data_IF_682257467148
#
_entry.id   IF_682257467148
#
_cell.length_a   1.000
_cell.length_b   1.000
_cell.length_c   1.000
_cell.angle_alpha   90.00
_cell.angle_beta   90.00
_cell.angle_gamma   90.00
#
_symmetry.space_group_name_H-M   'P 1'
#
loop_
_entity.id
_entity.type
_entity.pdbx_description
1 polymer ?
#
# COMPACT_ATOMS: atom_id res chain seq x y z
N UNK A 1 0.46 -1.73 -10.00
CA UNK A 1 1.49 -1.25 -10.71
C UNK A 1 2.32 -2.64 -12.14
N UNK A 2 1.65 -3.43 -12.64
CA UNK A 2 1.93 -3.79 -13.60
C UNK A 2 1.50 -3.93 -14.64
N UNK A 3 3.06 -3.18 -15.82
CA UNK A 3 2.67 -2.76 -16.93
C UNK A 3 3.58 -1.70 -17.61
N UNK A 4 4.31 -1.15 -16.84
CA UNK A 4 5.38 -0.22 -17.35
C UNK A 4 6.39 -1.04 -16.94
N UNK A 5 7.50 -0.99 -17.56
CA UNK A 5 9.03 -1.25 -17.38
C UNK A 5 9.42 -0.24 -16.68
N UNK A 6 9.77 -0.91 -15.38
CA UNK A 6 11.07 -0.62 -14.50
C UNK A 6 11.77 0.60 -14.80
N UNK A 7 12.65 0.22 -16.45
CA UNK A 7 13.57 1.44 -16.76
C UNK A 7 12.74 2.55 -18.07
N UNK A 8 11.65 2.75 -17.63
CA UNK A 8 10.32 3.78 -17.38
C UNK A 8 10.42 4.77 -16.70
N UNK A 9 10.61 4.45 -15.44
CA UNK A 9 10.69 5.20 -14.14
C UNK A 9 11.67 6.02 -14.42
N UNK A 10 10.97 7.45 -13.43
CA UNK A 10 11.63 8.40 -13.38
C UNK A 10 12.79 8.66 -12.61
N UNK A 11 13.72 9.31 -12.81
CA UNK A 11 14.86 9.65 -11.86
C UNK A 11 14.70 9.35 -10.01
N UNK A 12 13.32 10.16 -9.94
CA UNK A 12 12.57 10.33 -8.45
C UNK A 12 12.01 9.24 -8.25
N UNK A 13 11.15 8.34 -9.15
CA UNK A 13 10.50 7.41 -8.64
C UNK A 13 11.37 6.02 -8.73
N UNK A 14 12.37 6.23 -8.72
CA UNK A 14 13.79 4.83 -8.75
C UNK A 14 14.05 5.49 -7.75
N UNK A 15 14.31 6.43 -7.41
CA UNK A 15 14.90 6.89 -5.64
C UNK A 15 16.57 7.23 -6.07
N UNK A 16 16.77 7.21 -7.57
CA UNK A 16 18.50 7.50 -7.68
C UNK A 16 18.80 8.52 -7.10
N UNK A 17 17.86 9.71 -7.08
CA UNK A 17 18.30 10.74 -6.48
C UNK A 17 18.76 10.50 -4.76
N UNK A 18 18.44 9.66 -4.29
CA UNK A 18 18.83 9.64 -2.94
C UNK A 18 20.10 8.32 -3.46
N UNK A 19 20.84 8.15 -4.39
CA UNK A 19 21.92 7.76 -4.31
C UNK A 19 22.73 6.37 -4.12
N UNK A 20 21.28 6.01 -3.69
CA UNK A 20 21.02 4.12 -3.20
C UNK A 20 21.55 3.37 -4.47
N UNK A 21 21.62 3.27 -5.27
CA UNK A 21 22.46 2.60 -6.43
C UNK A 21 22.40 3.52 -7.68
N UNK A 22 23.45 2.73 -8.67
CA UNK A 22 23.97 3.41 -10.21
C UNK A 22 22.99 2.57 -10.68
N UNK A 23 22.27 1.72 -10.80
CA UNK A 23 21.08 1.03 -11.49
C UNK A 23 19.66 1.63 -11.25
N UNK A 24 19.02 1.59 -12.27
CA UNK A 24 17.23 1.76 -12.11
C UNK A 24 16.41 0.92 -11.23
N UNK A 25 16.64 -0.17 -11.38
CA UNK A 25 15.93 -1.66 -11.24
C UNK A 25 16.79 -1.04 -9.76
N UNK A 26 18.16 -1.33 -9.14
CA UNK A 26 18.55 -1.82 -8.03
C UNK A 26 18.20 -0.75 -7.01
N UNK A 27 18.00 0.38 -7.20
CA UNK A 27 17.84 1.74 -6.78
C UNK A 27 16.35 2.20 -6.39
N UNK A 28 15.43 1.26 -7.36
CA UNK A 28 13.53 1.17 -7.03
C UNK A 28 13.61 0.40 -6.20
N UNK A 29 14.06 -1.37 -6.35
CA UNK A 29 14.22 -1.85 -5.55
C UNK A 29 14.75 -1.75 -3.81
N UNK A 30 15.70 -1.05 -3.53
CA UNK A 30 16.16 -0.78 -2.29
C UNK A 30 15.31 0.71 -2.06
N UNK A 31 14.87 1.51 -2.89
CA UNK A 31 13.73 2.49 -2.61
C UNK A 31 12.27 2.46 -1.78
N UNK A 32 12.06 1.27 -2.56
CA UNK A 32 10.33 0.49 -1.82
C UNK A 32 10.84 -0.22 -0.90
N UNK A 33 12.29 -0.71 -0.75
CA UNK A 33 12.19 -1.22 0.68
C UNK A 33 12.15 -0.46 1.79
N UNK A 34 12.53 0.68 1.83
CA UNK A 34 12.30 2.12 2.78
C UNK A 34 11.42 2.41 2.73
N UNK A 35 10.70 3.04 1.90
CA UNK A 35 9.48 3.66 2.06
C UNK A 35 8.21 2.54 2.27
N UNK A 36 8.76 1.40 2.60
CA UNK A 36 7.61 0.06 3.23
C UNK A 36 8.18 0.28 4.45
N UNK A 37 9.27 0.44 4.60
CA UNK A 37 9.43 0.22 6.31
C UNK A 37 9.15 1.93 6.66
N UNK A 38 9.21 2.89 6.14
CA UNK A 38 8.81 4.18 6.89
C UNK A 38 7.27 4.30 7.01
N UNK A 39 6.83 3.93 6.10
CA UNK A 39 5.10 4.17 5.67
C UNK A 39 4.53 2.72 7.34
N UNK A 40 4.88 1.44 7.12
CA UNK A 40 4.71 0.64 8.40
C UNK A 40 4.98 1.57 9.56
N UNK A 41 6.20 1.69 9.93
CA UNK A 41 6.39 2.73 11.28
C UNK A 41 5.99 3.80 11.55
N UNK A 42 5.62 4.77 10.63
CA UNK A 42 4.37 5.60 10.37
C UNK A 42 2.99 5.47 10.75
N UNK A 43 2.78 4.53 10.24
CA UNK A 43 1.71 3.97 10.28
C UNK A 43 0.98 3.56 11.65
N UNK A 44 2.25 2.33 12.51
CA UNK A 44 2.44 2.12 13.76
C UNK A 44 2.02 3.41 14.90
N UNK A 45 2.56 4.35 14.90
CA UNK A 45 2.60 5.52 15.48
C UNK A 45 1.33 6.19 15.59
N UNK A 46 1.13 6.36 14.35
CA UNK A 46 -0.17 7.09 14.06
C UNK A 46 -1.94 6.05 14.64
N UNK A 47 -1.87 5.12 15.10
CA UNK A 47 -2.32 3.87 15.79
C UNK A 47 -3.11 3.20 14.54
N UNK A 48 -2.81 3.21 12.81
CA UNK A 48 -3.31 3.06 12.00
C UNK A 48 -3.17 1.17 11.77
N UNK A 49 -4.71 0.97 10.93
CA UNK A 49 -4.67 -0.95 10.64
C UNK A 49 -3.72 -0.76 9.02
N UNK A 50 -2.66 -1.64 9.47
CA UNK A 50 -1.67 -2.28 8.99
C UNK A 50 -2.56 -3.64 7.51
N UNK A 51 -2.97 -3.37 6.52
CA UNK A 51 -3.65 -4.33 6.11
C UNK A 51 -2.87 -5.15 4.87
N UNK A 52 -2.25 -6.32 5.08
CA UNK A 52 -1.31 -7.14 3.85
C UNK A 52 -2.25 -7.31 2.60
N UNK A 53 -1.35 -6.82 1.70
CA UNK A 53 -2.32 -6.81 0.03
C UNK A 53 -1.56 -8.20 -0.34
N UNK A 54 -1.00 -9.33 0.01
CA UNK A 54 -0.40 -10.50 -0.57
C UNK A 54 -1.77 -11.91 -0.68
N UNK A 55 -2.75 -11.25 -0.32
CA UNK A 55 -3.75 -12.30 -0.44
C UNK A 55 -4.82 -11.77 -1.56
N UNK A 56 -5.91 -12.30 -1.68
CA UNK A 56 -6.76 -12.39 -2.87
C UNK A 56 -7.16 -10.97 -2.79
N UNK A 57 -7.93 -10.36 -3.84
CA UNK A 57 -8.29 -9.46 -4.14
C UNK A 57 -9.38 -9.31 -3.00
N UNK A 58 -10.34 -10.74 -2.79
CA UNK A 58 -11.45 -10.69 -1.85
C UNK A 58 -11.19 -10.52 -0.32
N UNK A 59 -10.14 -10.99 0.01
CA UNK A 59 -9.53 -10.77 0.96
C UNK A 59 -8.97 -10.15 2.00
N UNK A 60 -8.57 -9.45 0.93
CA UNK A 60 -8.21 -8.07 1.07
C UNK A 60 -9.26 -6.99 1.15
N UNK A 61 -10.13 -7.33 0.37
CA UNK A 61 -11.62 -5.94 0.43
C UNK A 61 -12.15 -6.36 1.83
N UNK A 62 -12.04 -7.63 1.81
CA UNK A 62 -12.90 -8.01 3.27
C UNK A 62 -12.15 -7.70 4.66
N UNK A 63 -10.45 -7.54 4.95
CA UNK A 63 -10.22 -6.96 5.62
C UNK A 63 -10.00 -5.41 5.91
N UNK A 64 -10.60 -4.73 4.96
CA UNK A 64 -10.75 -3.23 4.88
C UNK A 64 -11.84 -2.93 5.32
N UNK A 65 -12.59 -3.72 4.90
CA UNK A 65 -14.56 -3.34 5.01
C UNK A 65 -14.10 -4.19 6.55
N UNK A 66 -13.23 -4.71 7.63
CA UNK A 66 -14.00 -5.22 8.92
C UNK A 66 -13.37 -3.76 9.43
N UNK A 67 -12.29 -3.52 9.26
CA UNK A 67 -11.61 -2.24 9.39
C UNK A 67 -13.12 -0.65 9.32
N UNK A 68 -13.20 -0.54 8.22
CA UNK A 68 -13.97 0.68 7.84
C UNK A 68 -15.61 0.45 8.24
N UNK A 69 -16.25 -0.73 8.68
CA UNK A 69 -17.30 -0.90 8.92
C UNK A 69 -17.75 -0.20 10.30
N UNK A 70 -16.99 -0.52 11.14
CA UNK A 70 -16.92 0.42 12.70
C UNK A 70 -17.94 1.59 12.53
N UNK A 71 -17.15 2.48 11.41
CA UNK A 71 -16.51 3.62 11.51
C UNK A 71 -18.20 4.37 10.59
N UNK A 72 -18.58 3.42 9.53
CA UNK A 72 -19.69 3.70 8.53
C UNK A 72 -20.96 2.63 9.20
N UNK A 73 -20.68 1.72 9.96
CA UNK A 73 -21.87 1.13 10.17
C UNK A 73 -23.78 1.94 10.48
N UNK A 74 -23.62 3.09 10.65
CA UNK A 74 -24.51 3.66 11.18
C UNK A 74 -25.18 4.39 9.92
N UNK A 75 -24.41 4.45 8.69
CA UNK A 75 -25.06 4.42 7.04
C UNK A 75 -25.43 3.35 7.41
N UNK A 76 -25.15 2.55 7.37
CA UNK A 76 -25.72 1.16 6.40
C UNK A 76 -27.16 1.04 6.48
N UNK A 77 -27.46 0.49 5.51
CA UNK A 77 -29.29 0.29 5.47
C UNK A 77 -29.55 -1.29 5.46
N UNK A 78 -30.18 -1.77 6.24
CA UNK A 78 -30.84 -3.04 6.55
C UNK A 78 -30.94 -3.50 4.71
N UNK A 79 -30.66 -4.78 4.20
CA UNK A 79 -31.16 -5.11 3.01
C UNK A 79 -32.67 -5.49 3.41
N UNK A 80 -33.82 -5.06 3.40
CA UNK A 80 -35.28 -5.89 3.83
C UNK A 80 -35.68 -6.69 2.66
N UNK A 81 -35.25 -7.83 3.19
CA UNK A 81 -35.73 -9.01 1.89
C UNK A 81 -37.38 -8.80 2.12
N UNK A 82 -37.84 -8.60 1.28
CA UNK A 82 -39.33 -8.76 1.01
C UNK A 82 -39.56 -10.80 0.30
#
# INVERSE_FOLDING_TARGET
MFGESLEALNHFEAGMDLALSSSITSSFLQYQKILRQEFQDAGKKAGATLIPTRHTVQDVHDRIWDSVKPAVEHMLQPIDGN
#
